data_IF_484664185129
#
_entry.id   IF_484664185129
#
_cell.length_a   1.000
_cell.length_b   1.000
_cell.length_c   1.000
_cell.angle_alpha   90.00
_cell.angle_beta   90.00
_cell.angle_gamma   90.00
#
_symmetry.space_group_name_H-M   'P 1'
#
loop_
_entity.id
_entity.type
_entity.pdbx_description
1 polymer ?
#
# COMPACT_ATOMS: atom_id res chain seq x y z
N UNK A 1 -8.44 24.04 -36.75
CA UNK A 1 -7.99 22.51 -36.08
C UNK A 1 -7.68 23.01 -34.94
N UNK A 2 -8.56 23.32 -34.03
CA UNK A 2 -8.51 23.25 -32.61
C UNK A 2 -9.34 22.60 -31.70
N UNK A 3 -9.69 21.57 -31.89
CA UNK A 3 -10.65 20.64 -30.40
C UNK A 3 -9.35 19.66 -29.89
N UNK A 4 -8.37 19.43 -31.08
CA UNK A 4 -7.14 17.75 -30.30
C UNK A 4 -6.40 18.38 -29.34
N UNK A 5 -6.26 20.00 -28.86
CA UNK A 5 -5.01 20.07 -28.08
C UNK A 5 -5.77 20.31 -26.63
N UNK A 6 -7.02 20.66 -26.09
CA UNK A 6 -7.72 20.67 -25.16
C UNK A 6 -7.61 19.56 -24.59
N UNK A 7 -8.28 17.89 -25.59
CA UNK A 7 -8.51 16.89 -25.13
C UNK A 7 -6.62 16.24 -25.12
N UNK A 8 -5.57 16.64 -25.33
CA UNK A 8 -4.30 16.13 -25.29
C UNK A 8 -4.14 16.88 -23.93
N UNK A 9 -4.33 18.02 -23.46
CA UNK A 9 -4.09 18.48 -22.29
C UNK A 9 -4.86 17.28 -20.60
N UNK A 10 -6.05 17.34 -21.25
CA UNK A 10 -6.91 16.48 -20.32
C UNK A 10 -6.25 14.88 -20.27
N UNK A 11 -5.61 14.68 -20.98
CA UNK A 11 -4.96 13.00 -21.07
C UNK A 11 -3.81 13.31 -20.27
N UNK A 12 -2.98 13.94 -20.38
CA UNK A 12 -1.96 13.96 -19.83
C UNK A 12 -2.03 14.58 -18.04
N UNK A 13 -3.17 15.09 -17.92
CA UNK A 13 -3.58 15.47 -16.41
C UNK A 13 -3.93 13.99 -16.00
N UNK A 14 -4.78 13.81 -16.78
CA UNK A 14 -5.10 12.25 -16.69
C UNK A 14 -4.26 11.12 -16.32
N UNK A 15 -3.12 11.29 -17.08
CA UNK A 15 -2.28 9.98 -17.03
C UNK A 15 -1.49 10.18 -15.72
N UNK A 16 -1.10 11.72 -15.22
CA UNK A 16 -0.39 12.11 -13.88
C UNK A 16 -1.12 11.49 -12.65
N UNK A 17 -2.72 11.48 -12.71
CA UNK A 17 -3.21 11.67 -11.56
C UNK A 17 -3.22 10.02 -11.24
N UNK A 18 -3.83 8.96 -12.32
CA UNK A 18 -2.89 7.37 -12.39
C UNK A 18 -1.80 7.27 -12.10
N UNK A 19 -0.70 7.85 -12.53
CA UNK A 19 0.36 7.34 -11.73
C UNK A 19 0.62 7.64 -10.37
N UNK A 20 -0.13 8.50 -10.15
CA UNK A 20 -0.23 9.03 -8.35
C UNK A 20 -0.97 7.68 -7.50
N UNK A 21 -2.32 7.38 -8.38
CA UNK A 21 -3.03 6.46 -7.61
C UNK A 21 -2.38 4.84 -7.67
N UNK A 22 -1.92 4.44 -9.06
CA UNK A 22 -1.07 3.59 -9.12
C UNK A 22 0.25 3.00 -8.19
N UNK A 23 0.60 4.30 -7.36
CA UNK A 23 1.64 3.74 -6.33
C UNK A 23 1.24 2.69 -5.66
N UNK A 24 1.94 1.53 -5.69
CA UNK A 24 1.29 0.37 -4.76
C UNK A 24 1.59 0.71 -3.43
N UNK A 25 0.56 0.52 -2.49
CA UNK A 25 0.08 0.57 -1.05
C UNK A 25 1.22 -0.35 -0.68
N UNK A 26 2.26 0.08 -0.51
CA UNK A 26 3.63 -0.40 0.22
C UNK A 26 3.54 -1.53 1.29
N UNK A 27 2.18 -2.02 1.96
CA UNK A 27 1.98 -2.03 3.58
C UNK A 27 3.55 -2.94 4.05
N UNK A 28 4.30 -3.28 3.32
CA UNK A 28 5.41 -4.35 3.49
C UNK A 28 6.73 -3.21 4.35
N UNK A 29 6.64 -1.81 3.75
CA UNK A 29 7.16 -0.29 4.64
C UNK A 29 6.62 -0.05 5.80
N UNK A 30 5.54 -0.42 6.40
CA UNK A 30 4.33 0.18 7.71
C UNK A 30 4.17 -1.80 8.27
N UNK A 31 4.24 -2.46 7.96
CA UNK A 31 4.29 -3.76 8.98
C UNK A 31 5.65 -4.63 9.50
N UNK A 32 6.72 -4.04 9.59
CA UNK A 32 7.51 -4.48 10.09
C UNK A 32 7.70 -4.71 11.40
N UNK A 33 7.00 -4.31 11.93
CA UNK A 33 6.58 -5.14 13.35
C UNK A 33 5.45 -5.88 13.05
N UNK A 34 6.03 -7.17 13.31
CA UNK A 34 4.81 -8.33 13.45
C UNK A 34 4.21 -8.01 14.86
N UNK A 35 3.00 -9.05 15.38
CA UNK A 35 2.30 -9.45 16.00
C UNK A 35 3.00 -8.54 17.39
N UNK A 36 2.30 -7.52 17.55
CA UNK A 36 3.09 -7.02 18.81
C UNK A 36 2.78 -7.78 20.58
N UNK A 37 3.53 -7.34 21.38
CA UNK A 37 3.33 -8.18 22.46
C UNK A 37 2.06 -8.74 23.00
N UNK A 38 0.81 -7.71 22.96
CA UNK A 38 -0.25 -8.01 23.40
C UNK A 38 -1.21 -8.76 22.30
N UNK A 39 -0.29 -9.00 20.87
CA UNK A 39 -1.17 -10.32 20.18
C UNK A 39 -0.14 -11.66 20.69
N UNK A 40 0.96 -11.80 20.79
CA UNK A 40 1.43 -12.71 21.27
C UNK A 40 0.58 -13.24 23.12
N UNK A 41 0.50 -13.09 23.96
CA UNK A 41 -0.08 -12.93 25.14
C UNK A 41 -1.40 -13.47 24.93
N UNK A 42 -2.29 -12.88 23.58
CA UNK A 42 -3.63 -13.29 23.04
C UNK A 42 -3.29 -14.77 22.25
N UNK A 43 -2.52 -15.08 21.62
CA UNK A 43 -2.55 -16.42 20.70
C UNK A 43 -1.31 -16.95 20.77
N UNK A 44 -0.27 -16.52 21.52
CA UNK A 44 1.22 -17.05 21.54
C UNK A 44 1.13 -19.01 22.92
N UNK A 45 0.32 -18.74 23.25
CA UNK A 45 0.22 -19.70 23.94
C UNK A 45 0.41 -21.40 23.32
N UNK A 46 0.84 -21.45 22.28
CA UNK A 46 1.57 -22.63 22.09
C UNK A 46 2.93 -22.93 22.99
N UNK A 47 2.39 -24.18 23.48
CA UNK A 47 3.56 -24.71 24.73
C UNK A 47 5.00 -25.04 23.80
N UNK A 48 5.70 -24.09 24.66
CA UNK A 48 6.90 -24.96 24.06
C UNK A 48 7.79 -25.15 25.51
N UNK A 49 7.37 -26.52 25.78
CA UNK A 49 8.02 -27.40 26.70
C UNK A 49 8.98 -28.10 26.00
N UNK A 50 10.45 -28.37 26.59
CA UNK A 50 11.77 -28.90 26.15
C UNK A 50 12.71 -27.34 25.99
N UNK A 51 13.59 -27.50 26.37
CA UNK A 51 14.68 -28.42 27.40
C UNK A 51 15.17 -27.77 28.28
#
# INVERSE_FOLDING_TARGET
MSGSRRLAALRDRWKSLFALVSDPYRPERHYMRGPGPKWRAKHGTRRVTQS
#
